data_IF_669532717075
#
_entry.id   IF_669532717075
#
_cell.length_a   1.000
_cell.length_b   1.000
_cell.length_c   1.000
_cell.angle_alpha   90.00
_cell.angle_beta   90.00
_cell.angle_gamma   90.00
#
_symmetry.space_group_name_H-M   'P 1'
#
loop_
_entity.id
_entity.type
_entity.pdbx_description
1 polymer ?
#
# COMPACT_ATOMS: atom_id res chain seq x y z
N UNK A 1 26.58 -12.83 21.92
CA UNK A 1 25.28 -13.39 22.47
C UNK A 1 23.96 -12.81 21.54
N UNK A 2 23.92 -13.89 21.03
CA UNK A 2 22.72 -13.71 20.01
C UNK A 2 21.55 -14.36 20.60
N UNK A 3 20.46 -14.10 21.15
CA UNK A 3 19.24 -14.77 21.76
C UNK A 3 18.36 -15.41 20.51
N UNK A 4 18.63 -16.30 20.13
CA UNK A 4 17.51 -17.14 19.81
C UNK A 4 16.01 -17.20 20.05
N UNK A 5 15.30 -17.33 19.07
CA UNK A 5 13.58 -17.35 19.63
C UNK A 5 13.62 -18.79 18.54
N UNK A 6 13.59 -19.96 18.39
CA UNK A 6 12.70 -20.69 17.96
C UNK A 6 11.17 -20.94 18.29
N UNK A 7 10.70 -20.53 17.05
CA UNK A 7 9.10 -21.01 17.33
C UNK A 7 8.61 -22.15 16.38
N UNK A 8 8.34 -23.17 17.17
CA UNK A 8 7.87 -24.75 16.82
C UNK A 8 6.91 -24.83 15.34
N UNK A 9 7.68 -25.95 14.88
CA UNK A 9 6.56 -26.76 13.88
C UNK A 9 5.11 -26.50 14.05
N UNK A 10 4.48 -26.34 12.97
CA UNK A 10 3.21 -26.58 12.97
C UNK A 10 3.18 -27.87 11.63
N UNK A 11 3.29 -29.09 12.22
CA UNK A 11 3.03 -30.00 10.97
C UNK A 11 1.45 -30.20 10.67
N UNK A 12 1.41 -29.63 9.33
CA UNK A 12 0.49 -30.54 8.65
C UNK A 12 0.25 -31.90 7.68
N UNK A 13 -0.67 -32.58 8.30
CA UNK A 13 -0.61 -34.03 7.74
C UNK A 13 -1.44 -33.83 6.44
N UNK A 14 -0.52 -33.99 5.15
CA UNK A 14 -1.67 -34.48 3.74
C UNK A 14 -0.57 -33.92 2.57
N UNK A 15 0.77 -35.18 2.99
CA UNK A 15 0.64 -35.49 1.57
C UNK A 15 1.15 -35.14 0.40
N UNK A 16 1.57 -33.79 -0.34
CA UNK A 16 2.44 -33.14 -0.94
C UNK A 16 3.69 -32.71 -0.83
N UNK A 17 4.51 -33.04 -1.45
CA UNK A 17 5.95 -33.05 -1.12
C UNK A 17 6.22 -32.02 -1.90
N UNK A 18 5.70 -30.63 -1.74
CA UNK A 18 6.66 -29.14 -2.37
C UNK A 18 8.51 -29.36 -2.64
N UNK A 19 8.99 -29.26 -3.81
CA UNK A 19 10.60 -29.77 -3.82
C UNK A 19 10.57 -28.47 -3.09
N UNK A 20 11.71 -29.02 -2.12
CA UNK A 20 12.89 -28.79 -1.22
C UNK A 20 12.90 -27.11 -1.25
N UNK A 21 12.22 -26.18 -1.29
CA UNK A 21 12.59 -24.67 -1.26
C UNK A 21 13.46 -24.39 -0.69
N UNK A 22 14.96 -24.28 -1.62
CA UNK A 22 16.24 -23.80 -1.60
C UNK A 22 15.91 -22.45 -0.99
N UNK A 23 16.41 -22.30 0.31
CA UNK A 23 16.55 -21.21 1.00
C UNK A 23 16.91 -19.58 0.23
N UNK A 24 16.31 -19.54 -0.68
CA UNK A 24 16.45 -18.47 -1.42
C UNK A 24 17.08 -16.89 -0.40
N UNK A 25 18.18 -17.14 -0.26
CA UNK A 25 18.98 -15.83 0.85
C UNK A 25 18.48 -14.96 -0.18
N UNK A 26 17.82 -14.08 0.40
CA UNK A 26 17.66 -12.77 -0.03
C UNK A 26 19.45 -12.13 0.41
N UNK A 27 20.11 -11.85 -0.34
CA UNK A 27 20.94 -10.70 0.37
C UNK A 27 21.01 -9.83 1.24
N UNK A 28 20.87 -9.69 2.28
CA UNK A 28 20.93 -8.69 2.96
C UNK A 28 21.58 -7.19 2.39
N UNK A 29 22.59 -7.39 1.65
CA UNK A 29 24.09 -6.79 0.82
C UNK A 29 23.14 -6.41 -0.31
N UNK A 30 22.86 -5.79 -1.24
CA UNK A 30 23.45 -5.20 -1.85
C UNK A 30 23.63 -4.09 -3.26
N UNK A 31 24.55 -3.66 -2.12
CA UNK A 31 25.69 -2.07 -2.14
C UNK A 31 26.70 -2.99 -3.04
N UNK A 32 26.91 -2.96 -3.98
CA UNK A 32 28.11 -2.89 -5.05
C UNK A 32 29.04 -1.76 -4.07
N UNK A 33 30.40 -2.08 -4.24
CA UNK A 33 31.44 -1.05 -3.92
C UNK A 33 31.11 -0.03 -5.44
N UNK A 34 30.79 1.13 -4.80
CA UNK A 34 30.41 2.45 -5.39
C UNK A 34 29.69 2.38 -6.08
N UNK A 35 28.07 2.61 -6.10
CA UNK A 35 26.80 2.97 -5.88
C UNK A 35 26.67 4.29 -6.37
N UNK A 36 26.70 4.80 -7.48
CA UNK A 36 26.33 6.01 -7.57
C UNK A 36 25.15 6.40 -7.00
N UNK A 37 24.19 5.92 -7.37
CA UNK A 37 22.75 5.88 -7.50
C UNK A 37 22.03 4.43 -7.09
N UNK A 38 20.80 4.13 -6.66
CA UNK A 38 20.30 2.81 -6.76
C UNK A 38 18.73 3.45 -6.68
N UNK A 39 18.06 4.12 -7.10
CA UNK A 39 16.75 4.37 -6.62
C UNK A 39 15.51 2.92 -6.60
N UNK A 40 15.54 3.01 -5.63
CA UNK A 40 14.56 1.92 -4.73
C UNK A 40 13.00 2.31 -5.80
N UNK A 41 12.29 2.19 -6.81
CA UNK A 41 11.25 2.45 -7.01
C UNK A 41 9.60 1.37 -6.12
N UNK A 42 8.95 2.29 -5.52
CA UNK A 42 7.53 1.69 -4.58
C UNK A 42 6.46 2.19 -4.96
N UNK A 43 5.53 1.60 -3.88
CA UNK A 43 4.13 2.55 -3.66
C UNK A 43 3.71 2.11 -2.42
N UNK A 44 2.85 2.96 -2.04
CA UNK A 44 2.61 3.14 -0.59
C UNK A 44 0.70 3.62 -1.15
N UNK A 45 0.19 3.20 0.63
CA UNK A 45 -1.05 3.74 0.81
C UNK A 45 -1.25 4.31 2.09
N UNK A 46 -1.87 5.31 2.56
CA UNK A 46 -1.62 5.76 3.80
C UNK A 46 -3.17 5.75 4.56
N UNK A 47 -3.75 5.70 5.78
CA UNK A 47 -4.73 6.26 6.06
C UNK A 47 -4.98 7.13 7.24
N UNK A 48 -5.99 7.94 7.57
CA UNK A 48 -5.98 8.87 8.48
C UNK A 48 -7.54 8.74 8.96
N UNK A 49 -7.35 8.90 9.95
CA UNK A 49 -8.89 9.24 11.30
C UNK A 49 -9.09 10.69 11.30
N UNK A 50 -10.09 11.33 10.74
CA UNK A 50 -10.35 12.46 11.48
C UNK A 50 -11.48 12.61 12.91
N UNK A 51 -11.22 12.92 13.73
CA UNK A 51 -12.11 12.90 14.97
C UNK A 51 -12.85 13.90 15.00
N UNK A 52 -14.14 14.42 15.06
CA UNK A 52 -14.62 15.26 15.21
C UNK A 52 -15.75 15.25 16.38
N UNK A 53 -15.57 16.83 17.26
CA UNK A 53 -16.23 16.80 18.65
C UNK A 53 -17.33 17.58 18.61
N UNK A 54 -18.48 17.34 19.33
CA UNK A 54 -19.48 18.26 19.60
C UNK A 54 -19.27 19.62 19.84
N UNK A 55 -17.67 19.53 20.29
CA UNK A 55 -17.48 20.84 20.83
C UNK A 55 -16.32 22.11 19.97
N UNK A 56 -16.86 21.25 18.33
CA UNK A 56 -16.02 21.71 16.98
C UNK A 56 -14.47 21.36 16.77
N UNK A 57 -13.84 20.67 17.60
CA UNK A 57 -12.22 20.46 17.47
C UNK A 57 -12.39 18.77 16.48
N UNK A 58 -11.23 19.64 15.82
CA UNK A 58 -11.19 18.35 14.69
C UNK A 58 -10.06 17.91 15.01
N UNK A 59 -9.69 16.79 15.11
CA UNK A 59 -8.39 16.28 14.58
C UNK A 59 -8.23 15.37 13.91
N UNK A 60 -7.08 15.45 13.59
CA UNK A 60 -6.60 14.61 12.11
C UNK A 60 -5.73 13.57 12.44
N UNK A 61 -5.15 12.16 12.91
CA UNK A 61 -4.44 11.50 12.89
C UNK A 61 -3.67 10.27 11.92
N UNK A 62 -2.78 10.10 11.74
CA UNK A 62 -2.10 8.99 10.87
C UNK A 62 -2.73 7.61 11.95
N UNK A 63 -3.37 6.68 11.25
CA UNK A 63 -4.01 5.69 11.75
C UNK A 63 -2.87 4.90 11.13
N UNK A 64 -2.79 4.36 9.95
CA UNK A 64 -1.93 3.08 9.54
C UNK A 64 -1.15 3.74 8.07
N UNK A 65 -0.35 3.46 7.69
CA UNK A 65 0.01 3.18 6.42
C UNK A 65 1.28 1.92 6.34
N UNK A 66 1.25 1.35 4.91
CA UNK A 66 1.84 0.44 3.85
C UNK A 66 2.24 0.71 2.68
N UNK A 67 3.97 0.22 2.75
CA UNK A 67 4.32 0.49 1.46
C UNK A 67 4.98 -0.71 0.61
N UNK A 68 5.19 -0.99 -0.53
CA UNK A 68 5.64 -2.27 -1.02
C UNK A 68 6.35 -1.34 -2.10
N UNK A 69 8.02 -2.25 -2.58
CA UNK A 69 8.99 -2.28 -3.39
C UNK A 69 8.34 -2.48 -4.53
N UNK A 70 8.58 -1.77 -5.85
CA UNK A 70 7.70 -2.33 -7.38
C UNK A 70 8.56 -3.82 -7.42
N UNK A 71 7.53 -4.50 -8.10
CA UNK A 71 8.28 -5.73 -8.27
C UNK A 71 9.31 -6.16 -9.26
N UNK A 72 10.32 -6.84 -9.68
CA UNK A 72 11.31 -6.80 -10.24
C UNK A 72 10.68 -6.85 -11.73
N UNK A 73 9.50 -7.50 -12.05
CA UNK A 73 8.59 -7.40 -13.17
C UNK A 73 8.65 -5.98 -13.35
N UNK A 74 9.41 -5.16 -14.38
CA UNK A 74 8.99 -4.09 -14.39
C UNK A 74 7.46 -3.45 -14.95
N UNK A 75 6.77 -2.78 -13.86
CA UNK A 75 5.78 -2.34 -14.35
C UNK A 75 5.66 -0.68 -14.89
N UNK A 76 4.59 -0.30 -15.69
CA UNK A 76 4.36 1.05 -15.50
C UNK A 76 4.30 2.03 -14.68
N UNK A 77 4.17 2.80 -14.09
CA UNK A 77 3.78 3.70 -13.32
C UNK A 77 2.01 4.14 -13.11
N UNK A 78 1.60 3.70 -13.97
CA UNK A 78 0.14 3.82 -13.96
C UNK A 78 -0.41 2.23 -13.49
N UNK A 79 0.34 1.60 -13.80
CA UNK A 79 0.42 0.33 -12.90
C UNK A 79 0.75 -0.18 -11.47
N UNK A 80 1.62 1.12 -11.42
CA UNK A 80 2.21 0.86 -9.76
C UNK A 80 0.84 2.03 -8.91
N UNK A 81 0.62 2.56 -9.67
CA UNK A 81 -0.70 3.44 -9.40
C UNK A 81 -2.04 2.91 -8.75
N UNK A 82 -2.17 2.23 -10.00
CA UNK A 82 -3.73 1.07 -9.72
C UNK A 82 -2.93 0.45 -8.20
N UNK A 83 -1.69 -0.43 -8.71
CA UNK A 83 -1.15 -1.06 -7.24
C UNK A 83 -1.59 -0.66 -5.96
N UNK A 84 -1.08 0.68 -6.11
CA UNK A 84 -1.26 1.78 -4.51
C UNK A 84 -2.72 1.81 -4.06
N UNK A 85 -3.69 1.60 -5.61
CA UNK A 85 -5.24 1.76 -5.04
C UNK A 85 -5.44 0.43 -4.37
N UNK A 86 -5.23 -0.26 -5.00
CA UNK A 86 -5.64 -1.96 -4.47
C UNK A 86 -5.08 -2.33 -3.11
N UNK A 87 -3.73 -1.66 -2.98
CA UNK A 87 -2.89 -1.67 -1.47
C UNK A 87 -4.09 -0.64 -0.37
N UNK A 88 -4.75 0.05 -0.98
CA UNK A 88 -5.44 0.95 -0.33
C UNK A 88 -6.85 0.39 0.23
N UNK A 89 -7.37 0.28 -0.96
CA UNK A 89 -8.95 -1.00 -0.53
C UNK A 89 -8.38 -1.88 0.12
N UNK A 90 -7.40 -2.97 0.51
CA UNK A 90 -7.37 -3.71 1.28
C UNK A 90 -6.86 -3.32 3.02
N UNK A 91 -6.40 -1.79 2.80
CA UNK A 91 -5.75 -1.97 4.23
C UNK A 91 -6.81 -0.89 4.83
N UNK A 92 -7.83 0.12 4.31
CA UNK A 92 -9.21 0.32 4.33
C UNK A 92 -9.91 -0.96 5.30
N UNK A 93 -10.57 -2.15 4.33
CA UNK A 93 -11.07 -2.97 4.74
C UNK A 93 -10.60 -3.52 6.27
N UNK A 94 -9.44 -3.50 6.26
CA UNK A 94 -8.60 -4.49 7.37
C UNK A 94 -9.00 -3.06 8.58
N UNK A 95 -8.73 -2.06 8.58
CA UNK A 95 -8.78 -0.91 9.34
C UNK A 95 -10.25 -1.42 9.73
N UNK A 96 -11.36 -1.05 8.58
CA UNK A 96 -12.42 -0.91 9.20
C UNK A 96 -13.47 -1.95 9.86
N UNK A 97 -12.75 -3.41 9.43
CA UNK A 97 -13.07 -4.78 10.36
C UNK A 97 -12.55 -4.57 11.74
N UNK A 98 -11.71 -3.85 12.01
CA UNK A 98 -10.56 -3.59 13.47
C UNK A 98 -11.33 -2.77 14.40
N UNK A 99 -11.79 -1.46 13.61
CA UNK A 99 -11.95 -0.16 14.75
C UNK A 99 -13.81 -0.57 15.38
N UNK A 100 -14.66 -1.55 14.51
CA UNK A 100 -15.91 -2.20 15.62
C UNK A 100 -16.61 -0.89 15.71
N UNK A 101 -16.92 0.58 14.82
CA UNK A 101 -17.50 1.32 15.68
C UNK A 101 -17.70 1.82 13.88
N UNK A 102 -18.61 2.60 14.26
CA UNK A 102 -19.61 3.54 13.46
C UNK A 102 -18.95 4.82 12.67
N UNK A 103 -17.60 3.96 11.61
CA UNK A 103 -17.26 5.08 10.52
C UNK A 103 -17.83 5.87 9.58
N UNK A 104 -18.64 7.36 10.07
CA UNK A 104 -19.83 7.98 9.11
C UNK A 104 -19.51 7.96 7.51
N UNK A 105 -18.18 8.43 7.36
CA UNK A 105 -17.64 8.77 6.12
C UNK A 105 -16.60 8.47 5.70
N UNK A 106 -16.45 7.49 4.49
CA UNK A 106 -14.53 6.81 4.37
C UNK A 106 -14.63 7.11 2.90
N UNK A 107 -13.53 8.02 2.75
CA UNK A 107 -13.14 8.86 1.27
C UNK A 107 -11.83 8.01 0.93
N UNK A 108 -11.40 7.40 -0.25
CA UNK A 108 -10.32 6.95 -0.68
C UNK A 108 -9.65 7.83 -1.93
N UNK A 109 -8.18 8.35 -1.90
CA UNK A 109 -8.20 9.55 -2.37
C UNK A 109 -6.95 8.77 -3.25
N UNK A 110 -6.39 9.33 -4.44
CA UNK A 110 -5.67 8.81 -5.66
C UNK A 110 -5.52 10.07 -6.23
N UNK A 111 -3.76 10.24 -6.24
CA UNK A 111 -3.69 11.29 -7.66
C UNK A 111 -3.41 11.18 -9.39
N UNK A 112 -3.09 10.08 -9.10
CA UNK A 112 -3.56 9.17 -10.56
C UNK A 112 -4.56 9.25 -11.07
N UNK A 113 -5.15 10.11 -12.01
CA UNK A 113 -6.40 10.18 -12.99
C UNK A 113 -6.22 8.99 -13.60
N UNK A 114 -5.09 8.57 -14.21
CA UNK A 114 -4.81 6.96 -15.00
C UNK A 114 -5.67 5.56 -14.41
N UNK A 115 -5.20 5.30 -13.08
CA UNK A 115 -5.67 4.60 -11.97
C UNK A 115 -7.48 5.04 -12.10
N UNK A 116 -7.81 5.97 -11.22
CA UNK A 116 -9.07 6.26 -11.12
C UNK A 116 -9.90 5.85 -12.26
N UNK A 117 -9.25 6.31 -13.32
CA UNK A 117 -10.09 5.85 -14.92
C UNK A 117 -10.09 4.77 -15.13
N UNK A 118 -9.33 4.12 -15.15
CA UNK A 118 -8.98 2.14 -15.48
C UNK A 118 -10.14 2.04 -13.56
N UNK A 119 -10.52 2.05 -12.43
CA UNK A 119 -11.26 1.72 -11.55
C UNK A 119 -12.90 2.41 -12.13
N UNK A 120 -12.97 2.92 -12.75
CA UNK A 120 -14.33 3.67 -13.71
C UNK A 120 -14.71 2.46 -14.91
N UNK A 121 -13.79 2.23 -15.34
CA UNK A 121 -13.86 1.52 -16.60
C UNK A 121 -14.18 0.12 -16.49
N UNK A 122 -15.50 -0.33 -17.31
CA UNK A 122 -15.57 -1.82 -17.33
C UNK A 122 -14.69 -2.63 -17.59
N UNK A 123 -14.27 -4.05 -17.23
CA UNK A 123 -13.33 -4.64 -17.00
C UNK A 123 -13.01 -5.39 -18.62
N UNK A 124 -13.59 -5.73 -19.12
CA UNK A 124 -13.91 -5.87 -20.37
C UNK A 124 -13.59 -4.98 -21.51
N UNK A 125 -13.44 -4.19 -20.85
CA UNK A 125 -12.50 -2.97 -21.99
C UNK A 125 -10.61 -2.73 -21.84
N UNK A 126 -10.72 -3.42 -20.59
CA UNK A 126 -9.32 -3.07 -20.29
C UNK A 126 -8.38 -4.42 -20.43
N UNK A 127 -7.02 -4.38 -20.13
CA UNK A 127 -6.18 -5.35 -20.20
C UNK A 127 -5.89 -5.99 -18.96
N UNK A 128 -6.08 -7.23 -19.30
CA UNK A 128 -6.48 -8.22 -17.84
C UNK A 128 -5.16 -7.98 -16.22
N UNK A 129 -4.24 -7.03 -16.56
CA UNK A 129 -3.68 -6.54 -15.32
C UNK A 129 -4.85 -5.81 -14.39
N UNK A 130 -5.09 -4.33 -15.56
CA UNK A 130 -5.59 -3.65 -15.41
C UNK A 130 -7.04 -3.78 -14.70
N UNK A 131 -7.96 -4.92 -15.48
CA UNK A 131 -8.97 -5.51 -15.32
C UNK A 131 -9.54 -5.92 -13.97
N UNK A 132 -8.39 -7.16 -14.06
CA UNK A 132 -8.53 -7.67 -12.30
C UNK A 132 -8.50 -7.21 -11.51
N UNK A 133 -7.44 -5.96 -11.52
CA UNK A 133 -6.95 -5.10 -10.23
C UNK A 133 -8.52 -3.69 -9.76
N UNK A 134 -8.65 -3.83 -10.59
CA UNK A 134 -9.87 -2.35 -11.23
C UNK A 134 -10.90 -3.05 -10.39
N UNK A 135 -11.58 -4.68 -10.81
CA UNK A 135 -12.25 -5.14 -10.67
C UNK A 135 -12.12 -5.93 -9.08
N UNK A 136 -11.34 -5.80 -8.52
CA UNK A 136 -11.08 -6.50 -7.08
C UNK A 136 -11.24 -4.93 -6.28
N UNK A 137 -10.44 -4.34 -7.12
CA UNK A 137 -10.79 -2.41 -6.23
C UNK A 137 -12.44 -2.62 -6.32
N UNK A 138 -13.04 -2.42 -7.28
CA UNK A 138 -14.53 -2.26 -7.26
C UNK A 138 -15.15 -3.02 -6.12
N UNK A 139 -14.94 -4.47 -5.62
CA UNK A 139 -15.46 -5.32 -4.91
C UNK A 139 -15.23 -4.89 -3.70
N UNK A 140 -13.95 -4.25 -3.16
CA UNK A 140 -13.41 -4.09 -1.61
C UNK A 140 -14.05 -2.68 -1.07
N UNK A 141 -13.82 -1.41 -2.42
CA UNK A 141 -14.58 -0.51 -1.87
C UNK A 141 -16.14 -0.18 -2.36
N UNK A 142 -17.20 -1.41 -2.84
CA UNK A 142 -18.10 -0.90 -3.22
C UNK A 142 -18.74 0.53 -2.62
N UNK A 143 -19.42 0.50 -1.73
CA UNK A 143 -19.94 1.28 -0.67
C UNK A 143 -19.02 2.59 -0.64
N UNK A 144 -17.82 2.94 -0.78
CA UNK A 144 -16.87 4.05 -0.27
C UNK A 144 -16.35 5.18 -1.84
N UNK A 145 -16.33 6.41 -1.44
CA UNK A 145 -16.14 6.80 -2.68
C UNK A 145 -14.72 7.22 -2.93
N UNK A 146 -14.27 7.02 -4.44
CA UNK A 146 -12.96 7.72 -4.90
C UNK A 146 -13.21 8.83 -5.23
N UNK A 147 -11.75 9.70 -5.30
CA UNK A 147 -11.65 10.95 -5.30
C UNK A 147 -10.21 11.39 -5.99
N UNK A 148 -10.15 12.14 -6.47
CA UNK A 148 -8.13 13.10 -7.17
C UNK A 148 -7.82 13.77 -6.00
N UNK A 149 -6.72 13.59 -5.62
CA UNK A 149 -6.00 14.71 -4.90
C UNK A 149 -4.80 15.02 -5.48
N UNK A 150 -4.49 15.96 -5.36
CA UNK A 150 -3.34 16.61 -5.87
C UNK A 150 -2.24 16.16 -5.34
N UNK A 151 -1.10 15.79 -6.26
CA UNK A 151 0.08 14.81 -6.22
C UNK A 151 0.72 15.86 -4.91
N UNK A 152 0.71 17.16 -4.71
CA UNK A 152 1.43 18.07 -3.13
C UNK A 152 0.97 17.65 -2.52
N UNK A 153 -0.32 17.43 -2.42
CA UNK A 153 -0.99 16.70 -1.19
C UNK A 153 -1.48 15.47 -0.90
N UNK A 154 -0.92 14.36 -1.48
CA UNK A 154 -1.07 12.85 -1.63
C UNK A 154 0.27 12.82 -0.58
N UNK A 155 0.16 12.54 0.92
CA UNK A 155 0.71 11.66 1.93
C UNK A 155 1.70 10.84 1.30
N UNK A 156 1.17 9.76 0.96
CA UNK A 156 1.29 8.58 0.60
C UNK A 156 3.32 8.86 -0.26
N UNK A 157 3.19 10.17 -1.16
CA UNK A 157 4.51 10.23 -2.04
C UNK A 157 5.67 10.91 -1.01
N UNK A 158 5.25 11.14 0.07
CA UNK A 158 6.16 11.67 1.26
C UNK A 158 7.57 10.75 0.89
N UNK A 159 7.12 9.42 1.13
CA UNK A 159 7.86 8.97 0.98
C UNK A 159 8.75 8.62 -0.27
N UNK A 160 8.47 8.97 -1.21
CA UNK A 160 8.80 8.67 -2.31
C UNK A 160 9.74 9.81 -3.44
N UNK A 161 9.00 10.93 -2.99
CA UNK A 161 9.67 12.65 -3.12
C UNK A 161 11.23 12.50 -2.90
N UNK A 162 11.70 11.60 -1.84
CA UNK A 162 13.18 12.28 -1.77
C UNK A 162 13.43 12.74 -0.82
N UNK A 163 12.87 13.39 0.18
CA UNK A 163 12.85 14.06 1.24
C UNK A 163 13.90 12.86 2.30
N UNK A 164 15.60 13.91 2.23
CA UNK A 164 16.42 13.55 3.11
C UNK A 164 16.05 12.69 4.82
N UNK A 165 16.74 11.60 5.30
CA UNK A 165 16.36 11.31 6.65
C UNK A 165 15.97 11.99 7.25
N UNK A 166 16.41 13.75 7.60
CA UNK A 166 16.35 14.56 9.30
C UNK A 166 14.94 15.08 8.43
N UNK A 167 14.40 15.82 6.98
CA UNK A 167 13.32 16.31 6.73
C UNK A 167 11.77 15.14 7.17
N UNK A 168 12.37 14.09 7.25
CA UNK A 168 11.37 13.08 7.47
C UNK A 168 11.19 13.04 9.15
N UNK A 169 11.98 13.46 9.82
CA UNK A 169 11.92 13.40 11.32
C UNK A 169 10.70 14.77 11.55
N UNK A 170 11.46 15.91 10.89
CA UNK A 170 10.64 16.86 10.61
C UNK A 170 9.34 17.31 10.04
N UNK A 171 8.86 15.91 9.24
CA UNK A 171 7.42 16.43 8.85
C UNK A 171 6.63 15.86 9.86
N UNK A 172 5.66 16.83 10.18
CA UNK A 172 4.08 16.35 11.19
C UNK A 172 3.52 15.37 10.56
N UNK A 173 3.34 14.33 10.32
CA UNK A 173 2.96 13.42 9.91
C UNK A 173 1.25 12.87 10.54
#
# INVERSE_FOLDING_TARGET
MEEVLEFDEIKSDNGFCLPHHEKRRIPRFVLLEHPEKIPLLGFAAVVYVSVHTKNGNKNCHLLCSKSRVAPLKTLSIPRLELSACLLLSKLVNKVVAALKSDLQEITLFSDSTIALSWIRTLPYLLKTFVANRGAKIRELTKNLSWQHISSENNPADILFRGLNAPDLIKSEL
#
